data_IF_474354312550
#
_entry.id   IF_474354312550
#
_cell.length_a   1.000
_cell.length_b   1.000
_cell.length_c   1.000
_cell.angle_alpha   90.00
_cell.angle_beta   90.00
_cell.angle_gamma   90.00
#
_symmetry.space_group_name_H-M   'P 1'
#
loop_
_entity.id
_entity.type
_entity.pdbx_description
1 polymer ?
#
# COMPACT_ATOMS: atom_id res chain seq x y z
N UNK A 1 -0.65 -27.12 -4.47
CA UNK A 1 -0.81 -26.75 -3.21
C UNK A 1 0.42 -25.45 -2.95
N UNK A 2 -0.19 -24.27 -3.47
CA UNK A 2 0.41 -22.65 -3.38
C UNK A 2 -0.12 -21.89 -2.38
N UNK A 3 -0.06 -21.55 -1.40
CA UNK A 3 -0.52 -20.50 -0.40
C UNK A 3 0.63 -19.32 -0.72
N UNK A 4 -0.07 -18.06 -1.52
CA UNK A 4 1.03 -17.08 -1.63
C UNK A 4 0.26 -16.14 -0.83
N UNK A 5 1.00 -15.17 0.37
CA UNK A 5 0.07 -14.24 0.88
C UNK A 5 0.70 -13.04 0.51
N UNK A 6 0.25 -11.73 0.56
CA UNK A 6 0.34 -10.36 -0.24
C UNK A 6 -0.21 -9.51 0.93
N UNK A 7 0.83 -8.99 1.52
CA UNK A 7 0.47 -7.63 2.62
C UNK A 7 1.70 -6.69 2.52
N UNK A 8 1.26 -6.17 3.41
CA UNK A 8 2.67 -4.55 4.35
C UNK A 8 2.06 -3.79 4.33
N UNK A 9 2.61 -2.47 4.39
CA UNK A 9 2.11 -1.28 4.49
C UNK A 9 2.01 -0.57 3.23
N UNK A 10 2.60 -0.76 2.31
CA UNK A 10 2.46 -0.16 0.51
C UNK A 10 0.88 -1.04 -0.01
N UNK A 11 0.07 -0.62 0.87
CA UNK A 11 -1.50 -1.24 0.48
C UNK A 11 -1.45 -1.38 -1.43
N UNK A 12 -1.34 -0.05 -1.85
CA UNK A 12 -1.25 -0.28 -3.58
C UNK A 12 -0.48 -1.19 -4.38
N UNK A 13 0.43 -1.31 -4.44
CA UNK A 13 1.55 -2.05 -4.44
C UNK A 13 1.08 -3.46 -4.40
N UNK A 14 0.99 -3.62 -2.70
CA UNK A 14 0.45 -5.03 -2.70
C UNK A 14 -0.73 -5.72 -3.32
N UNK A 15 -1.97 -4.54 -3.91
CA UNK A 15 -3.12 -5.17 -4.74
C UNK A 15 -2.81 -5.17 -5.49
N UNK A 16 -2.00 -4.46 -6.06
CA UNK A 16 -1.31 -4.36 -7.82
C UNK A 16 -0.84 -6.03 -8.32
N UNK A 17 0.15 -5.76 -6.91
CA UNK A 17 0.91 -7.80 -6.94
C UNK A 17 -0.14 -8.78 -6.70
N UNK A 18 -1.40 -8.83 -6.26
CA UNK A 18 -2.43 -9.39 -6.32
C UNK A 18 -3.37 -9.59 -7.33
N UNK A 19 -3.29 -8.52 -8.21
CA UNK A 19 -4.02 -8.62 -9.04
C UNK A 19 -3.68 -9.05 -10.56
N UNK A 20 -1.67 -8.71 -10.91
CA UNK A 20 -1.10 -9.19 -11.24
C UNK A 20 -0.80 -10.35 -11.33
N UNK A 21 -0.88 -11.02 -10.42
CA UNK A 21 -1.01 -13.08 -9.89
C UNK A 21 -2.22 -13.34 -10.18
N UNK A 22 -3.05 -12.94 -10.08
CA UNK A 22 -5.23 -13.28 -10.32
C UNK A 22 -4.84 -13.28 -12.16
N UNK A 23 -4.12 -12.08 -12.67
CA UNK A 23 -4.48 -12.28 -14.01
C UNK A 23 -3.40 -13.12 -14.56
N UNK A 24 -2.21 -13.77 -14.56
CA UNK A 24 -1.35 -14.68 -14.66
C UNK A 24 -1.80 -15.52 -14.53
N UNK A 25 -2.66 -16.00 -13.86
CA UNK A 25 -3.36 -17.00 -13.28
C UNK A 25 -4.55 -17.46 -14.52
N UNK A 26 -5.25 -16.27 -14.53
CA UNK A 26 -6.68 -16.51 -15.84
C UNK A 26 -5.97 -16.23 -17.15
N UNK A 27 -5.24 -15.79 -17.64
CA UNK A 27 -3.97 -16.39 -18.71
C UNK A 27 -3.69 -17.87 -18.80
N UNK A 28 -3.66 -18.55 -18.18
CA UNK A 28 -3.22 -19.86 -18.29
C UNK A 28 -4.68 -20.73 -18.32
N UNK A 29 -5.89 -20.03 -18.25
CA UNK A 29 -7.17 -21.20 -17.50
C UNK A 29 -7.60 -21.36 -16.29
N UNK A 30 -6.85 -20.30 -15.51
CA UNK A 30 -7.05 -21.34 -14.21
C UNK A 30 -8.45 -20.35 -13.78
N UNK A 31 -9.42 -20.85 -13.04
CA UNK A 31 -10.51 -20.45 -12.88
C UNK A 31 -10.42 -19.37 -11.07
N UNK A 32 -10.67 -18.15 -10.97
CA UNK A 32 -10.56 -17.31 -9.55
C UNK A 32 -12.14 -17.35 -8.93
N UNK A 33 -11.69 -17.61 -7.90
CA UNK A 33 -13.30 -17.77 -7.33
C UNK A 33 -12.55 -16.45 -5.92
N UNK A 34 -13.25 -14.94 -5.87
CA UNK A 34 -12.82 -14.14 -5.15
C UNK A 34 -13.84 -14.35 -3.37
N UNK A 35 -13.52 -14.20 -2.14
CA UNK A 35 -13.81 -14.53 -0.98
C UNK A 35 -13.67 -13.81 0.03
N UNK A 36 -14.50 -13.18 0.45
CA UNK A 36 -14.32 -11.79 1.65
C UNK A 36 -14.27 -12.88 2.80
N UNK A 37 -13.37 -12.71 4.07
CA UNK A 37 -13.11 -13.32 5.05
C UNK A 37 -14.20 -13.40 6.11
N UNK A 38 -14.86 -11.77 6.12
CA UNK A 38 -15.93 -11.18 6.78
C UNK A 38 -17.13 -11.96 6.39
N UNK A 39 -17.67 -12.56 5.30
CA UNK A 39 -18.72 -13.27 4.97
C UNK A 39 -18.40 -14.56 5.14
N UNK A 40 -17.51 -15.44 5.12
CA UNK A 40 -17.10 -17.10 4.78
C UNK A 40 -17.29 -17.70 6.10
N UNK A 41 -17.80 -18.63 6.17
CA UNK A 41 -18.13 -19.47 7.05
C UNK A 41 -17.11 -20.59 6.44
N UNK A 42 -16.94 -21.56 7.94
CA UNK A 42 -16.13 -22.73 7.71
C UNK A 42 -16.50 -23.84 6.48
N UNK A 43 -17.99 -24.21 6.53
CA UNK A 43 -18.70 -24.93 5.86
C UNK A 43 -18.45 -24.07 4.71
N UNK A 44 -18.82 -22.91 4.22
CA UNK A 44 -19.02 -22.30 2.68
C UNK A 44 -17.14 -22.51 2.40
N UNK A 45 -16.14 -22.04 2.98
CA UNK A 45 -14.95 -22.18 2.65
C UNK A 45 -14.56 -23.64 2.73
N UNK A 46 -15.38 -24.69 3.52
CA UNK A 46 -14.78 -26.17 2.68
C UNK A 46 -15.25 -26.71 1.61
N UNK A 47 -16.52 -26.24 1.32
CA UNK A 47 -17.24 -25.98 -0.01
C UNK A 47 -16.76 -25.78 -1.25
N UNK A 48 -15.93 -24.49 -1.09
CA UNK A 48 -15.52 -23.58 -1.92
C UNK A 48 -13.84 -23.95 -2.46
N UNK A 49 -13.60 -24.97 -1.27
CA UNK A 49 -11.80 -25.53 -1.54
C UNK A 49 -11.70 -26.95 -2.12
N UNK A 50 -12.94 -27.39 -1.68
CA UNK A 50 -13.00 -28.87 -2.71
C UNK A 50 -14.21 -29.07 -3.55
N UNK A 51 -14.68 -28.24 -3.88
CA UNK A 51 -15.46 -28.29 -5.05
C UNK A 51 -13.81 -28.02 -6.52
N UNK A 52 -15.16 -29.13 -7.32
CA UNK A 52 -14.19 -29.08 -8.84
C UNK A 52 -14.42 -28.01 -9.49
N UNK A 53 -14.14 -27.70 -10.29
CA UNK A 53 -14.62 -26.67 -11.23
C UNK A 53 -15.35 -27.61 -12.50
N UNK A 54 -16.48 -27.13 -13.18
CA UNK A 54 -17.40 -27.58 -14.16
C UNK A 54 -17.37 -28.29 -14.88
N UNK A 55 -15.69 -27.74 -15.68
CA UNK A 55 -14.94 -28.25 -16.63
C UNK A 55 -13.73 -28.78 -16.55
N UNK A 56 -13.28 -29.14 -15.29
CA UNK A 56 -12.35 -30.24 -14.70
C UNK A 56 -10.71 -28.80 -14.75
N UNK A 57 -11.18 -27.82 -15.20
CA UNK A 57 -10.28 -26.41 -15.24
C UNK A 57 -9.43 -26.49 -13.72
N UNK A 58 -7.99 -26.08 -13.61
CA UNK A 58 -7.68 -25.47 -12.04
C UNK A 58 -8.51 -24.76 -11.34
N UNK A 59 -8.37 -24.46 -10.60
CA UNK A 59 -9.04 -23.46 -9.73
C UNK A 59 -7.91 -23.07 -8.78
N UNK A 60 -8.15 -21.70 -8.31
CA UNK A 60 -7.97 -20.76 -7.26
C UNK A 60 -8.57 -20.13 -6.76
N UNK A 61 -8.07 -20.03 -5.43
CA UNK A 61 -9.44 -19.10 -4.26
C UNK A 61 -8.56 -17.94 -3.91
N UNK A 62 -9.21 -16.91 -4.04
CA UNK A 62 -8.58 -15.88 -3.19
C UNK A 62 -9.58 -15.16 -2.01
N UNK A 63 -8.78 -15.13 -1.18
CA UNK A 63 -9.37 -15.06 0.30
C UNK A 63 -8.87 -13.37 0.65
N UNK A 64 -9.94 -12.42 0.98
CA UNK A 64 -9.33 -11.05 1.34
C UNK A 64 -9.48 -10.54 2.71
N UNK A 65 -8.87 -9.94 3.55
CA UNK A 65 -8.87 -9.58 5.11
C UNK A 65 -8.95 -10.74 5.94
N UNK A 66 -8.34 -11.77 5.76
CA UNK A 66 -8.99 -13.02 6.99
C UNK A 66 -7.62 -12.36 8.27
N UNK A 67 -7.11 -11.73 8.04
CA UNK A 67 -6.16 -11.40 9.88
C UNK A 67 -6.84 -9.94 9.74
N UNK A 68 -7.62 -9.54 9.20
CA UNK A 68 -8.87 -8.51 9.63
C UNK A 68 -9.83 -9.18 10.35
N UNK A 69 -10.02 -10.12 10.37
CA UNK A 69 -10.98 -10.93 11.70
C UNK A 69 -10.60 -10.65 12.85
N UNK A 70 -11.77 -10.46 13.63
CA UNK A 70 -11.21 -10.78 15.20
C UNK A 70 -10.26 -12.29 15.54
N UNK A 71 -9.57 -11.95 16.52
CA UNK A 71 -9.09 -13.80 17.04
C UNK A 71 -10.16 -14.42 17.13
N UNK A 72 -10.88 -15.59 16.83
CA UNK A 72 -11.37 -16.29 17.42
C UNK A 72 -11.11 -17.87 16.68
N UNK A 73 -12.28 -18.74 17.13
CA UNK A 73 -12.30 -20.17 16.79
C UNK A 73 -12.54 -20.36 15.38
N UNK A 74 -13.75 -19.29 15.17
CA UNK A 74 -13.80 -19.34 13.69
C UNK A 74 -13.11 -19.48 12.62
N UNK A 75 -11.77 -18.17 13.06
CA UNK A 75 -10.95 -17.82 11.98
C UNK A 75 -9.79 -18.72 11.69
N UNK A 76 -9.20 -19.01 13.32
CA UNK A 76 -8.21 -20.11 13.56
C UNK A 76 -8.94 -21.62 13.00
N UNK A 77 -9.89 -22.08 12.40
CA UNK A 77 -10.28 -23.13 11.74
C UNK A 77 -10.59 -22.59 10.11
N UNK A 78 -10.64 -21.29 9.89
CA UNK A 78 -10.55 -21.18 8.35
C UNK A 78 -8.95 -20.99 7.93
N UNK A 79 -8.09 -20.88 8.99
CA UNK A 79 -6.96 -21.32 8.27
C UNK A 79 -5.95 -22.88 8.27
N UNK A 80 -7.17 -23.38 9.23
CA UNK A 80 -6.81 -24.96 9.21
C UNK A 80 -7.34 -25.42 8.03
N UNK A 81 -8.60 -25.03 7.63
CA UNK A 81 -9.03 -25.22 6.28
C UNK A 81 -7.85 -25.31 5.06
N UNK A 82 -7.48 -23.48 4.79
CA UNK A 82 -6.52 -23.20 4.01
C UNK A 82 -5.49 -24.14 3.98
N UNK A 83 -5.03 -24.57 5.22
CA UNK A 83 -3.54 -25.55 5.45
C UNK A 83 -3.63 -26.99 4.81
N UNK A 84 -4.82 -27.62 5.22
CA UNK A 84 -5.18 -28.40 4.75
C UNK A 84 -5.74 -28.87 3.19
N UNK A 85 -6.49 -28.17 2.45
CA UNK A 85 -6.62 -27.96 1.08
C UNK A 85 -5.84 -28.21 -0.10
N UNK A 86 -6.23 -29.05 -0.81
CA UNK A 86 -5.29 -29.18 -2.09
C UNK A 86 -4.97 -27.84 -3.11
N UNK A 87 -6.23 -27.15 -2.66
CA UNK A 87 -6.82 -25.84 -3.84
C UNK A 87 -5.14 -25.17 -3.24
N UNK A 88 -4.90 -24.19 -4.21
CA UNK A 88 -4.07 -22.96 -4.77
C UNK A 88 -4.84 -21.66 -3.69
N UNK A 89 -3.92 -21.05 -3.21
CA UNK A 89 -4.91 -19.72 -1.99
C UNK A 89 -3.47 -18.67 -1.93
N UNK A 90 -4.41 -17.58 -2.35
CA UNK A 90 -3.59 -16.35 -2.54
C UNK A 90 -4.93 -15.55 -1.33
N UNK A 91 -4.17 -14.98 -0.47
CA UNK A 91 -4.40 -14.51 0.84
C UNK A 91 -4.14 -12.88 0.46
N UNK A 92 -4.75 -12.04 0.74
CA UNK A 92 -4.66 -10.67 0.72
C UNK A 92 -4.74 -9.49 1.47
N UNK A 93 -4.06 -8.96 2.30
CA UNK A 93 -4.21 -8.03 3.56
C UNK A 93 -3.57 -6.61 3.51
N UNK A 94 -4.80 -6.06 4.26
CA UNK A 94 -4.66 -4.36 4.12
C UNK A 94 -3.50 -3.87 5.13
N UNK A 95 -2.72 -5.09 5.73
CA UNK A 95 -2.44 -4.38 6.79
C UNK A 95 -0.52 -5.68 6.47
N UNK A 96 0.63 -4.94 7.52
CA UNK A 96 1.33 -5.99 7.50
C UNK A 96 1.41 -7.05 8.21
N UNK A 97 2.06 -8.28 8.20
CA UNK A 97 1.51 -9.51 9.30
C UNK A 97 2.57 -10.02 9.53
N UNK A 98 2.30 -9.96 11.29
CA UNK A 98 3.42 -10.35 12.24
C UNK A 98 4.07 -12.13 11.73
N UNK A 99 4.97 -12.11 12.11
CA UNK A 99 5.94 -13.47 12.41
C UNK A 99 4.92 -14.40 12.87
N UNK A 100 4.37 -14.18 13.39
CA UNK A 100 3.23 -15.30 14.14
C UNK A 100 1.82 -15.50 13.56
N UNK A 101 1.93 -14.35 12.38
CA UNK A 101 0.25 -14.72 11.62
C UNK A 101 0.96 -15.23 10.65
N UNK A 102 1.89 -14.82 10.28
CA UNK A 102 2.70 -15.82 8.83
C UNK A 102 3.00 -17.44 9.49
N UNK A 103 3.68 -17.61 10.17
CA UNK A 103 4.20 -18.71 11.23
C UNK A 103 2.68 -20.17 10.69
N UNK A 104 1.54 -19.01 10.73
CA UNK A 104 -0.42 -19.78 10.57
C UNK A 104 -0.13 -20.61 8.98
N UNK A 105 0.74 -20.08 8.24
CA UNK A 105 0.93 -20.93 7.16
C UNK A 105 2.31 -20.89 6.43
N UNK A 106 2.80 -22.23 7.30
CA UNK A 106 4.03 -22.65 7.39
C UNK A 106 4.71 -22.91 6.08
N UNK A 107 4.18 -23.00 4.94
CA UNK A 107 4.57 -23.66 3.38
C UNK A 107 4.07 -22.54 2.38
N UNK A 108 3.68 -21.12 3.14
CA UNK A 108 3.42 -20.11 2.08
C UNK A 108 4.37 -19.45 1.43
N UNK A 109 4.24 -18.67 0.10
CA UNK A 109 5.46 -17.74 -0.54
C UNK A 109 4.50 -16.71 0.16
N UNK A 110 5.44 -15.87 0.93
CA UNK A 110 5.35 -14.36 1.32
C UNK A 110 5.83 -12.91 0.79
N UNK A 111 4.58 -12.43 0.02
CA UNK A 111 5.01 -11.01 -1.17
C UNK A 111 4.70 -10.01 0.29
N UNK A 112 5.80 -9.43 0.55
CA UNK A 112 5.69 -8.27 1.17
C UNK A 112 6.17 -7.25 0.57
N UNK A 113 4.80 -5.86 0.85
CA UNK A 113 5.12 -5.00 0.12
C UNK A 113 5.44 -3.89 0.87
N UNK A 114 6.25 -3.18 1.05
CA UNK A 114 6.81 -2.03 2.09
C UNK A 114 7.21 -0.88 1.23
N UNK A 115 6.50 0.21 1.70
CA UNK A 115 7.10 1.82 1.65
C UNK A 115 8.27 1.92 1.48
N UNK A 116 8.91 2.46 0.20
CA UNK A 116 10.23 2.53 0.17
C UNK A 116 10.94 3.55 1.57
N UNK A 117 12.11 3.35 1.84
CA UNK A 117 12.70 4.71 2.88
C UNK A 117 13.05 5.28 1.81
N UNK A 118 13.74 5.34 0.62
CA UNK A 118 13.64 6.80 -0.58
C UNK A 118 12.61 7.33 -0.21
N UNK A 119 12.07 7.04 -0.59
CA UNK A 119 10.17 7.86 -0.45
C UNK A 119 10.21 8.80 1.19
N UNK A 120 10.33 8.56 1.93
CA UNK A 120 10.36 9.13 3.31
C UNK A 120 12.07 9.90 3.19
N UNK A 121 12.91 9.74 2.77
CA UNK A 121 14.39 10.05 2.52
C UNK A 121 14.18 11.52 1.47
N UNK A 122 13.32 11.55 0.68
CA UNK A 122 13.12 12.25 -0.85
C UNK A 122 12.17 13.47 0.48
N UNK A 123 11.00 12.81 1.30
CA UNK A 123 9.75 13.53 1.62
C UNK A 123 10.77 14.46 2.90
N UNK A 124 11.78 14.11 3.54
CA UNK A 124 12.61 14.71 4.67
C UNK A 124 13.51 15.74 3.60
N UNK A 125 14.07 15.69 3.22
CA UNK A 125 15.15 16.42 2.13
C UNK A 125 14.16 18.11 1.92
N UNK A 126 12.91 17.91 1.53
CA UNK A 126 12.25 18.96 1.35
C UNK A 126 12.60 19.91 2.26
N UNK A 127 12.31 19.77 3.51
CA UNK A 127 12.73 20.75 4.44
C UNK A 127 14.08 20.43 5.12
N UNK A 128 15.39 21.07 4.00
CA UNK A 128 16.60 20.64 4.58
C UNK A 128 17.13 21.17 3.74
N UNK A 129 18.55 21.51 3.80
CA UNK A 129 19.61 21.95 3.03
C UNK A 129 20.20 21.31 1.67
N UNK A 130 19.65 20.64 1.62
CA UNK A 130 20.11 19.23 0.55
C UNK A 130 20.08 19.91 -1.21
N UNK A 131 21.03 20.05 -1.33
CA UNK A 131 21.14 20.13 -3.33
C UNK A 131 19.74 20.20 -3.85
N UNK A 132 19.08 20.92 -4.90
CA UNK A 132 18.31 20.34 -6.05
C UNK A 132 18.18 19.38 -6.56
N UNK A 133 19.67 19.26 -6.49
CA UNK A 133 19.81 17.57 -7.30
C UNK A 133 19.73 16.44 -6.95
N UNK A 134 19.69 16.40 -5.41
CA UNK A 134 19.77 15.16 -4.51
C UNK A 134 18.44 15.38 -4.40
N UNK A 135 18.06 16.32 -4.33
CA UNK A 135 15.97 15.91 -3.97
C UNK A 135 15.37 15.19 -4.60
N UNK A 136 15.79 15.78 -6.38
CA UNK A 136 15.46 15.29 -7.40
C UNK A 136 15.69 13.78 -7.49
N UNK A 137 16.85 13.17 -7.37
CA UNK A 137 17.19 11.75 -7.33
C UNK A 137 16.98 11.22 -6.31
N UNK A 138 16.60 11.40 -5.09
CA UNK A 138 15.37 10.86 -4.03
C UNK A 138 13.97 10.59 -4.22
N UNK A 139 12.98 11.71 -5.04
CA UNK A 139 12.03 11.67 -6.19
C UNK A 139 12.02 10.77 -6.67
N UNK A 140 13.17 11.02 -7.85
CA UNK A 140 12.78 9.81 -8.94
C UNK A 140 13.39 8.02 -8.61
N UNK A 141 14.13 7.81 -7.63
CA UNK A 141 14.37 6.09 -6.96
C UNK A 141 13.11 6.29 -6.01
N UNK A 142 12.26 6.75 -5.82
CA UNK A 142 10.98 7.11 -4.87
C UNK A 142 9.58 6.87 -6.26
N UNK A 143 9.49 7.48 -6.81
CA UNK A 143 8.92 7.10 -7.48
C UNK A 143 8.92 5.89 -8.93
N UNK A 144 10.43 5.50 -9.18
CA UNK A 144 10.46 4.34 -9.48
C UNK A 144 10.44 3.15 -8.64
N UNK A 145 9.96 3.43 -7.39
CA UNK A 145 9.78 2.20 -6.36
C UNK A 145 8.24 2.22 -5.50
N UNK A 146 7.99 3.10 -5.72
CA UNK A 146 6.66 3.22 -4.65
C UNK A 146 5.32 4.26 -5.96
N UNK A 147 6.12 4.75 -6.89
CA UNK A 147 5.06 5.10 -8.19
C UNK A 147 4.65 6.61 -7.82
N UNK A 148 4.51 7.64 -8.82
CA UNK A 148 4.23 8.53 -9.18
C UNK A 148 3.07 9.21 -8.07
N UNK A 149 1.74 8.40 -7.90
CA UNK A 149 0.57 8.97 -7.60
C UNK A 149 0.60 8.58 -5.95
N UNK A 150 1.44 7.93 -5.35
CA UNK A 150 1.63 7.28 -4.01
C UNK A 150 2.91 8.55 -3.39
N UNK A 151 3.76 8.82 -4.33
CA UNK A 151 4.80 9.87 -3.87
C UNK A 151 3.82 11.33 -3.56
N UNK A 152 3.05 11.12 -4.83
CA UNK A 152 2.23 12.81 -4.31
C UNK A 152 1.38 12.57 -3.06
N UNK A 153 0.41 11.22 -2.92
CA UNK A 153 -0.60 11.17 -2.21
C UNK A 153 0.56 11.89 -0.46
N UNK A 154 1.46 10.83 -0.48
CA UNK A 154 2.37 11.02 0.72
C UNK A 154 3.03 12.45 0.67
N UNK A 155 3.62 13.26 0.05
CA UNK A 155 3.72 14.93 -0.02
C UNK A 155 2.42 15.37 0.26
N UNK A 156 1.09 15.33 0.04
CA UNK A 156 0.18 16.06 0.27
C UNK A 156 -0.37 15.39 1.68
N UNK A 157 -0.04 14.37 2.67
CA UNK A 157 0.11 14.26 3.99
C UNK A 157 1.02 14.87 4.61
N UNK A 158 2.10 14.64 4.00
CA UNK A 158 3.21 15.48 4.56
C UNK A 158 3.41 17.08 4.56
N UNK A 159 2.27 17.20 3.60
CA UNK A 159 2.09 19.10 3.79
C UNK A 159 1.40 19.77 4.81
N UNK A 160 0.04 18.78 4.65
CA UNK A 160 -0.78 18.76 6.26
C UNK A 160 -0.17 18.91 7.68
N UNK A 161 0.48 17.81 7.54
CA UNK A 161 1.62 17.66 9.02
C UNK A 161 2.32 18.44 9.61
N UNK A 162 3.38 19.42 8.20
CA UNK A 162 4.13 20.38 8.55
C UNK A 162 2.96 21.36 8.83
N UNK A 163 1.76 21.50 7.86
CA UNK A 163 1.10 22.66 8.46
C UNK A 163 0.46 22.60 10.22
N UNK A 164 -0.40 22.05 10.65
CA UNK A 164 -0.10 21.08 12.12
C UNK A 164 0.69 22.05 12.57
N UNK A 165 1.98 20.39 12.74
CA UNK A 165 3.02 21.23 13.67
C UNK A 165 3.26 22.51 13.39
N UNK A 166 3.07 23.27 12.51
CA UNK A 166 3.83 24.86 12.95
C UNK A 166 2.23 25.51 13.21
N UNK A 167 1.29 25.77 13.26
CA UNK A 167 0.18 25.88 14.05
C UNK A 167 0.51 24.85 15.77
N UNK A 168 1.19 24.58 15.91
CA UNK A 168 1.41 23.74 17.53
C UNK A 168 0.23 22.80 17.30
N UNK A 169 -0.42 22.38 16.44
CA UNK A 169 -1.60 21.29 16.46
C UNK A 169 -0.67 19.86 17.48
N UNK A 170 -1.44 18.62 17.65
CA UNK A 170 -1.06 17.38 17.53
C UNK A 170 -0.95 16.67 16.57
N UNK A 171 0.20 16.24 16.04
CA UNK A 171 0.72 15.63 15.08
C UNK A 171 0.61 13.93 15.33
N UNK A 172 -0.57 13.33 14.84
CA UNK A 172 -0.61 11.75 14.93
C UNK A 172 0.65 10.91 14.70
N UNK A 173 1.57 10.10 15.83
CA UNK A 173 2.46 9.10 15.48
C UNK A 173 3.22 9.12 16.20
N UNK A 174 4.47 8.72 16.12
CA UNK A 174 5.34 7.77 17.04
C UNK A 174 5.95 9.05 17.49
N UNK A 175 6.28 9.49 19.00
CA UNK A 175 7.39 10.75 18.78
C UNK A 175 8.73 11.57 18.11
N UNK A 176 9.18 10.34 18.13
CA UNK A 176 10.12 10.59 17.33
C UNK A 176 9.32 11.23 15.65
N UNK A 177 8.63 10.61 15.15
CA UNK A 177 8.17 11.21 13.79
C UNK A 177 7.77 12.63 13.90
N UNK A 178 7.05 13.01 15.26
CA UNK A 178 6.30 14.10 15.85
C UNK A 178 7.86 15.21 15.78
N UNK A 179 8.73 14.63 16.29
CA UNK A 179 10.13 15.42 16.86
C UNK A 179 10.78 15.71 15.27
N UNK A 180 10.84 14.94 14.39
CA UNK A 180 11.00 15.05 13.33
C UNK A 180 10.45 16.49 12.07
N UNK A 181 9.31 15.89 12.10
CA UNK A 181 8.17 16.99 11.93
C UNK A 181 8.34 17.99 12.24
N UNK A 182 8.46 18.79 13.34
CA UNK A 182 8.50 19.72 14.05
C UNK A 182 10.59 20.21 13.41
N UNK A 183 11.09 19.82 13.32
CA UNK A 183 12.63 20.07 12.88
C UNK A 183 11.85 20.60 11.42
N UNK A 184 11.38 19.72 10.18
CA UNK A 184 11.41 20.00 8.86
C UNK A 184 10.58 21.24 9.06
N UNK A 185 9.68 21.40 9.76
CA UNK A 185 8.31 22.76 9.95
C UNK A 185 9.14 23.78 9.82
N UNK A 186 10.48 23.82 10.65
CA UNK A 186 10.97 25.39 10.76
C UNK A 186 11.82 25.74 9.62
N UNK A 187 12.12 25.20 8.30
CA UNK A 187 11.98 25.60 7.01
C UNK A 187 11.05 26.10 6.35
N UNK A 188 10.04 26.06 6.94
CA UNK A 188 8.46 26.39 6.00
C UNK A 188 7.96 27.64 6.89
N UNK A 189 7.45 29.10 6.53
CA UNK A 189 6.49 29.85 6.68
C UNK A 189 5.16 28.60 6.09
N UNK A 190 4.40 29.59 7.27
CA UNK A 190 2.76 29.07 7.03
C UNK A 190 2.20 29.12 5.67
N UNK A 191 2.67 30.38 5.19
CA UNK A 191 1.95 31.04 3.85
C UNK A 191 3.06 29.83 2.75
N UNK A 192 3.95 29.99 3.02
CA UNK A 192 4.59 28.44 1.94
C UNK A 192 4.10 27.23 1.91
N UNK A 193 4.04 26.33 3.02
CA UNK A 193 2.86 25.64 3.07
C UNK A 193 1.16 25.57 2.64
N UNK A 194 0.69 26.60 3.21
CA UNK A 194 -0.29 27.12 2.57
C UNK A 194 -0.60 27.24 0.72
N UNK A 195 0.41 27.80 0.59
CA UNK A 195 0.59 27.62 -1.05
C UNK A 195 0.50 26.33 -1.70
N UNK A 196 2.20 25.43 -0.81
CA UNK A 196 1.97 24.03 -1.13
C UNK A 196 0.81 23.25 -1.74
N UNK A 197 -0.08 23.39 -0.32
CA UNK A 197 -1.18 23.01 -0.43
C UNK A 197 -2.09 23.06 -1.29
N UNK A 198 -2.59 24.36 -1.64
CA UNK A 198 -3.35 25.04 -2.72
C UNK A 198 -2.76 24.22 -3.89
N UNK A 199 -1.49 24.54 -4.22
CA UNK A 199 -0.73 23.93 -5.74
C UNK A 199 -1.08 22.42 -5.96
N UNK A 200 -0.74 21.42 -4.34
CA UNK A 200 -1.19 20.15 -4.69
C UNK A 200 -3.00 19.81 -5.20
N UNK A 201 -3.65 20.92 -4.47
CA UNK A 201 -4.44 20.86 -4.84
C UNK A 201 -5.48 20.97 -6.32
N UNK A 202 -4.70 21.74 -6.92
CA UNK A 202 -4.96 22.25 -8.50
C UNK A 202 -4.47 21.13 -9.13
N UNK A 203 -3.00 20.54 -8.97
CA UNK A 203 -2.82 19.01 -9.32
C UNK A 203 -3.47 18.16 -9.75
N UNK A 204 -4.17 17.69 -8.09
CA UNK A 204 -4.69 16.76 -7.98
C UNK A 204 -6.42 17.11 -8.89
N UNK A 205 -6.88 17.90 -8.87
CA UNK A 205 -8.12 18.15 -9.41
C UNK A 205 -7.21 18.09 -11.15
N UNK A 206 -6.24 18.91 -11.65
CA UNK A 206 -6.39 19.10 -13.51
C UNK A 206 -6.13 17.48 -13.63
N UNK A 207 -5.00 16.85 -12.20
CA UNK A 207 -5.14 14.90 -13.54
C UNK A 207 -6.43 14.30 -13.17
N UNK A 208 -7.39 14.50 -12.05
CA UNK A 208 -8.30 13.97 -12.36
C UNK A 208 -9.25 14.37 -12.83
N UNK A 209 -9.47 15.58 -13.89
CA UNK A 209 -10.37 15.93 -14.85
C UNK A 209 -9.73 16.47 -16.07
N UNK A 210 -8.30 15.45 -16.22
CA UNK A 210 -7.64 14.95 -17.66
C UNK A 210 -7.33 16.49 -18.28
N UNK A 211 -7.23 17.64 -17.33
CA UNK A 211 -6.97 19.07 -17.71
C UNK A 211 -4.98 19.51 -17.81
N UNK A 212 -4.79 18.25 -16.67
CA UNK A 212 -2.71 18.54 -16.45
C UNK A 212 -2.57 19.18 -17.92
N UNK A 213 -1.40 19.54 -17.84
CA UNK A 213 -0.67 19.80 -18.95
C UNK A 213 0.86 18.50 -18.81
N UNK A 214 0.71 18.86 -17.62
CA UNK A 214 2.44 17.77 -17.36
C UNK A 214 1.80 16.57 -16.75
N UNK A 215 2.96 15.56 -17.00
CA UNK A 215 2.36 14.47 -16.34
C UNK A 215 2.78 14.92 -14.75
N UNK A 216 1.81 13.66 -13.85
CA UNK A 216 2.79 14.09 -12.13
C UNK A 216 4.02 13.82 -12.04
N UNK A 217 4.68 13.07 -12.69
CA UNK A 217 5.95 12.69 -12.63
C UNK A 217 6.50 14.20 -12.74
N UNK A 218 6.58 15.23 -13.53
CA UNK A 218 6.90 16.31 -14.22
C UNK A 218 6.76 17.39 -13.51
N UNK A 219 4.98 17.48 -12.65
CA UNK A 219 4.80 18.16 -11.84
C UNK A 219 5.86 18.30 -10.08
N UNK A 220 6.04 16.71 -9.66
CA UNK A 220 6.55 16.54 -8.22
C UNK A 220 7.80 17.24 -9.10
N UNK A 221 8.42 16.67 -10.37
CA UNK A 221 9.83 17.65 -9.91
C UNK A 221 10.03 18.97 -10.03
N UNK A 222 8.83 19.91 -10.85
CA UNK A 222 9.03 20.81 -10.01
C UNK A 222 8.03 21.57 -8.82
N UNK A 223 7.37 20.82 -7.89
CA UNK A 223 7.55 21.38 -6.99
C UNK A 223 8.75 20.86 -6.30
N UNK A 224 9.39 19.50 -6.73
CA UNK A 224 10.46 19.63 -5.41
C UNK A 224 11.81 20.35 -5.84
N UNK A 225 11.99 21.03 -7.18
CA UNK A 225 13.03 22.24 -7.65
C UNK A 225 12.36 23.95 -6.46
N UNK A 226 11.18 23.63 -6.51
CA UNK A 226 10.28 24.96 -5.83
C UNK A 226 10.78 25.28 -4.12
N UNK A 227 11.44 24.10 -3.63
CA UNK A 227 11.24 23.65 -2.60
C UNK A 227 12.79 23.88 -2.08
#
# INVERSE_FOLDING_TARGET
MSVIIFHGNHTVESRDSLLNEISKRQSRGIEIFKLEAKQLSPSSLESELGSNTLFDSAKCVVIEELHSLPTSKKRDELVSLINSSPSDVLLWEKKKLTATQLKKFPNSLNREHNISTTLFSWLDSLGSNASPQKKLNLLHDAVKQDGAQFCFLMLARQTRLLLTSIDGGQVAGAPFVQSKLKKQAHFFTQGELLGLHKKLLQIDTEQKTSTATLKLEQELDMLTLSM
#
